data_IF_210912216910
#
_entry.id   IF_210912216910
#
_cell.length_a   1.000
_cell.length_b   1.000
_cell.length_c   1.000
_cell.angle_alpha   90.00
_cell.angle_beta   90.00
_cell.angle_gamma   90.00
#
_symmetry.space_group_name_H-M   'P 1'
#
loop_
_entity.id
_entity.type
_entity.pdbx_description
1 polymer ?
#
# COMPACT_ATOMS: atom_id res chain seq x y z
N UNK A 1 -9.22 20.07 -60.01
CA UNK A 1 -7.80 21.42 -58.81
C UNK A 1 -9.20 21.79 -58.16
N UNK A 2 -10.22 21.94 -58.61
CA UNK A 2 -11.11 22.77 -57.17
C UNK A 2 -11.70 21.96 -56.01
N UNK A 3 -11.84 20.78 -56.38
CA UNK A 3 -12.27 19.28 -55.59
C UNK A 3 -11.47 18.74 -54.37
N UNK A 4 -10.18 19.17 -54.73
CA UNK A 4 -9.12 18.79 -54.23
C UNK A 4 -8.68 19.40 -52.72
N UNK A 5 -8.95 20.75 -53.01
CA UNK A 5 -8.91 21.58 -52.05
C UNK A 5 -10.28 22.46 -51.01
N UNK A 6 -10.79 21.84 -51.51
CA UNK A 6 -12.30 21.23 -50.48
C UNK A 6 -12.00 20.01 -49.61
N UNK A 7 -12.04 19.09 -50.04
CA UNK A 7 -11.23 17.66 -49.01
C UNK A 7 -9.95 18.08 -48.49
N UNK A 8 -9.26 18.74 -48.31
CA UNK A 8 -8.37 19.52 -47.58
C UNK A 8 -9.10 20.12 -46.16
N UNK A 9 -9.87 21.31 -46.67
CA UNK A 9 -10.14 21.84 -45.73
C UNK A 9 -11.19 21.35 -44.23
N UNK A 10 -12.15 20.20 -44.90
CA UNK A 10 -12.84 19.74 -44.33
C UNK A 10 -12.03 18.12 -43.61
N UNK A 11 -10.69 18.31 -43.75
CA UNK A 11 -9.76 17.30 -42.63
C UNK A 11 -9.38 17.99 -42.01
N UNK A 12 -8.61 19.14 -41.86
CA UNK A 12 -8.21 19.67 -41.14
C UNK A 12 -9.41 20.34 -39.70
N UNK A 13 -10.36 20.53 -40.03
CA UNK A 13 -11.64 21.13 -39.66
C UNK A 13 -12.06 20.15 -38.35
N UNK A 14 -11.97 19.18 -39.18
CA UNK A 14 -12.39 17.83 -38.29
C UNK A 14 -11.18 17.51 -37.53
N UNK A 15 -10.22 17.74 -37.88
CA UNK A 15 -8.86 17.54 -36.63
C UNK A 15 -9.43 18.17 -35.75
N UNK A 16 -9.26 19.80 -35.86
CA UNK A 16 -9.10 20.77 -34.68
C UNK A 16 -10.60 20.36 -33.74
N UNK A 17 -11.92 20.08 -34.38
CA UNK A 17 -13.06 19.48 -33.45
C UNK A 17 -12.56 18.59 -32.46
N UNK A 18 -11.92 17.84 -32.60
CA UNK A 18 -11.64 16.34 -32.44
C UNK A 18 -10.69 16.28 -31.05
N UNK A 19 -9.53 17.20 -31.47
CA UNK A 19 -8.32 18.00 -30.71
C UNK A 19 -9.21 18.61 -29.13
N UNK A 20 -10.05 19.62 -29.98
CA UNK A 20 -11.00 20.13 -28.51
C UNK A 20 -11.86 19.15 -27.96
N UNK A 21 -12.66 18.53 -28.48
CA UNK A 21 -12.98 17.05 -27.75
C UNK A 21 -11.65 16.34 -26.64
N UNK A 22 -10.69 16.32 -27.23
CA UNK A 22 -9.61 15.63 -26.13
C UNK A 22 -8.98 16.82 -25.23
N UNK A 23 -9.10 17.58 -25.56
CA UNK A 23 -8.76 18.28 -24.57
C UNK A 23 -9.30 18.65 -23.21
N UNK A 24 -10.98 18.65 -23.96
CA UNK A 24 -12.04 18.76 -22.71
C UNK A 24 -11.88 17.29 -21.51
N UNK A 25 -11.54 16.52 -22.89
CA UNK A 25 -11.25 14.92 -21.68
C UNK A 25 -10.41 14.84 -20.75
N UNK A 26 -9.06 15.40 -21.30
CA UNK A 26 -8.00 15.46 -20.66
C UNK A 26 -8.64 16.85 -19.38
N UNK A 27 -8.81 17.87 -19.40
CA UNK A 27 -9.33 18.79 -18.31
C UNK A 27 -10.26 18.15 -17.28
N UNK A 28 -11.41 17.26 -17.53
CA UNK A 28 -11.75 16.89 -16.98
C UNK A 28 -11.39 15.31 -15.99
N UNK A 29 -10.52 14.78 -17.03
CA UNK A 29 -9.49 13.68 -15.94
C UNK A 29 -8.51 14.26 -15.00
N UNK A 30 -8.02 15.46 -15.47
CA UNK A 30 -6.77 16.22 -14.63
C UNK A 30 -7.82 16.36 -13.76
N UNK A 31 -9.49 17.19 -13.55
CA UNK A 31 -10.09 17.84 -12.38
C UNK A 31 -10.33 16.76 -11.57
N UNK A 32 -10.83 15.39 -12.10
CA UNK A 32 -11.29 13.97 -11.54
C UNK A 32 -10.37 13.40 -10.76
N UNK A 33 -8.56 13.41 -11.50
CA UNK A 33 -7.78 12.90 -9.91
C UNK A 33 -7.20 14.27 -8.86
N UNK A 34 -7.33 15.49 -9.22
CA UNK A 34 -7.34 16.45 -7.96
C UNK A 34 -8.37 16.13 -7.20
N UNK A 35 -9.49 16.04 -7.51
CA UNK A 35 -10.29 15.86 -6.77
C UNK A 35 -10.11 14.44 -5.54
N UNK A 36 -9.99 13.22 -6.47
CA UNK A 36 -9.17 12.00 -5.83
C UNK A 36 -8.07 11.98 -5.02
N UNK A 37 -7.19 13.04 -4.77
CA UNK A 37 -6.14 13.21 -4.02
C UNK A 37 -6.47 14.32 -3.01
N UNK A 38 -7.25 15.27 -3.00
CA UNK A 38 -8.30 15.68 -1.81
C UNK A 38 -8.92 14.63 -1.10
N UNK A 39 -9.26 13.83 -1.74
CA UNK A 39 -10.79 13.05 -1.17
C UNK A 39 -9.64 11.54 -0.37
N UNK A 40 -8.33 11.40 -0.92
CA UNK A 40 -7.54 10.65 -0.30
C UNK A 40 -6.88 11.35 0.99
N UNK A 41 -6.58 12.28 1.34
CA UNK A 41 -6.21 13.64 2.35
C UNK A 41 -7.50 13.33 3.19
N UNK A 42 -9.09 12.97 2.95
CA UNK A 42 -9.81 13.69 3.69
C UNK A 42 -10.19 12.27 4.64
N UNK A 43 -9.88 11.04 4.04
CA UNK A 43 -10.40 9.53 4.34
C UNK A 43 -9.35 9.67 6.43
N UNK A 44 -8.46 10.20 6.62
CA UNK A 44 -8.05 10.89 7.93
C UNK A 44 -9.20 10.51 8.68
N UNK A 45 -9.62 9.87 9.77
CA UNK A 45 -10.55 9.72 10.35
C UNK A 45 -10.83 10.94 11.30
N UNK A 46 -11.81 11.63 11.86
CA UNK A 46 -12.37 12.22 12.99
C UNK A 46 -11.71 11.99 14.10
N UNK A 47 -10.50 12.40 14.32
CA UNK A 47 -9.76 12.90 15.38
C UNK A 47 -8.67 13.99 15.05
N UNK A 48 -8.43 15.00 15.59
CA UNK A 48 -6.98 15.99 15.06
C UNK A 48 -5.83 15.22 15.07
N UNK A 49 -5.83 14.29 14.48
CA UNK A 49 -3.86 14.08 14.82
C UNK A 49 -4.14 12.94 12.91
N UNK A 50 -3.16 13.89 12.49
CA UNK A 50 -2.83 13.50 11.05
C UNK A 50 -2.09 12.10 11.10
N UNK A 51 -2.65 11.26 11.50
CA UNK A 51 -2.29 9.29 11.28
C UNK A 51 -1.79 9.56 9.55
N UNK A 52 -0.33 10.10 10.01
CA UNK A 52 0.41 9.11 9.13
C UNK A 52 0.50 7.95 8.83
N UNK A 53 0.33 7.24 7.59
CA UNK A 53 0.75 6.12 7.00
C UNK A 53 2.03 5.64 7.44
N UNK A 54 1.86 4.61 8.50
CA UNK A 54 3.13 4.34 8.60
C UNK A 54 3.45 3.62 7.51
N UNK A 55 4.23 3.66 7.13
CA UNK A 55 5.06 2.47 5.83
C UNK A 55 5.72 1.43 6.55
N UNK A 56 5.89 0.32 6.43
CA UNK A 56 6.65 -0.75 6.98
C UNK A 56 7.98 -0.65 6.50
N UNK A 57 8.87 -0.35 7.21
CA UNK A 57 10.61 -0.15 7.13
C UNK A 57 11.14 -1.79 6.85
N UNK A 58 10.67 -2.66 7.33
CA UNK A 58 11.22 -3.96 7.36
C UNK A 58 9.93 -5.09 7.97
N UNK A 59 9.61 -5.97 7.10
CA UNK A 59 8.89 -7.27 7.89
C UNK A 59 8.92 -8.51 7.60
N UNK A 60 9.15 -9.69 8.51
CA UNK A 60 9.19 -11.19 8.34
C UNK A 60 7.69 -11.93 8.81
N UNK A 61 7.55 -12.29 7.58
CA UNK A 61 6.66 -13.42 7.66
C UNK A 61 7.29 -15.19 8.80
N UNK A 62 6.53 -15.24 10.20
CA UNK A 62 6.53 -16.19 11.09
C UNK A 62 6.28 -17.58 9.94
N UNK A 63 6.69 -18.62 10.24
CA UNK A 63 6.29 -20.01 9.35
C UNK A 63 6.69 -21.07 10.96
N UNK A 64 5.73 -21.77 10.73
CA UNK A 64 6.12 -23.04 11.71
C UNK A 64 6.20 -24.46 10.69
N UNK A 65 7.37 -24.72 10.30
CA UNK A 65 6.74 -26.08 8.74
C UNK A 65 6.54 -25.13 7.80
N UNK A 66 5.35 -25.50 7.16
CA UNK A 66 4.53 -24.97 6.31
C UNK A 66 3.57 -23.77 6.55
N UNK A 67 2.77 -23.94 7.53
CA UNK A 67 1.41 -22.88 8.48
C UNK A 67 2.54 -21.31 8.40
N UNK A 68 1.90 -20.77 7.79
CA UNK A 68 2.51 -19.06 8.52
C UNK A 68 1.47 -18.60 9.66
N UNK A 69 2.17 -18.96 10.60
CA UNK A 69 1.57 -18.65 12.08
C UNK A 69 2.01 -16.99 12.72
N UNK A 70 2.57 -15.90 11.70
CA UNK A 70 2.48 -14.49 12.52
C UNK A 70 3.81 -13.90 11.41
N UNK A 71 3.48 -12.64 12.36
CA UNK A 71 4.11 -11.58 11.43
C UNK A 71 4.81 -10.69 12.42
N UNK A 72 6.46 -9.92 11.53
CA UNK A 72 6.97 -9.02 12.89
C UNK A 72 7.59 -8.41 11.92
N UNK A 73 7.20 -6.70 12.49
CA UNK A 73 6.96 -5.74 11.19
C UNK A 73 7.84 -4.88 12.24
N UNK A 74 8.75 -3.64 11.40
CA UNK A 74 9.53 -2.61 11.88
C UNK A 74 8.90 -1.81 11.05
N UNK A 75 8.35 -0.75 11.82
CA UNK A 75 7.71 0.36 11.20
C UNK A 75 8.60 1.85 10.85
N UNK A 76 8.42 2.51 10.15
CA UNK A 76 9.33 3.67 9.75
C UNK A 76 9.12 4.70 10.98
N UNK A 77 7.79 4.57 11.39
CA UNK A 77 7.93 5.64 13.07
C UNK A 77 8.73 4.90 13.99
N UNK A 78 9.38 4.14 13.77
CA UNK A 78 10.43 3.05 14.99
C UNK A 78 9.40 2.39 15.95
N UNK A 79 8.23 2.29 15.74
CA UNK A 79 7.31 0.75 16.23
C UNK A 79 7.95 -0.59 16.11
N UNK A 80 7.20 -1.49 16.84
CA UNK A 80 7.60 -2.57 16.52
C UNK A 80 6.56 -3.61 16.77
N UNK A 81 5.60 -4.16 15.71
CA UNK A 81 4.28 -5.25 15.88
C UNK A 81 4.85 -6.63 15.45
N UNK A 82 4.01 -7.68 16.76
CA UNK A 82 4.61 -8.76 16.58
C UNK A 82 3.36 -9.42 16.59
N UNK A 83 2.73 -10.39 15.51
CA UNK A 83 1.26 -10.78 15.61
C UNK A 83 1.87 -12.18 15.34
N UNK A 84 1.42 -13.37 16.29
CA UNK A 84 1.46 -14.63 16.58
C UNK A 84 0.53 -14.95 16.45
N UNK A 85 -0.49 -16.10 15.63
CA UNK A 85 -1.68 -16.45 15.89
C UNK A 85 -1.60 -18.26 15.40
N UNK A 86 -2.35 -19.04 16.06
CA UNK A 86 -2.68 -20.47 15.51
C UNK A 86 -3.82 -20.42 15.07
N UNK A 87 -4.31 -21.66 14.07
CA UNK A 87 -5.44 -22.31 13.53
C UNK A 87 -5.33 -23.50 14.90
N UNK A 88 -6.51 -23.34 15.60
CA UNK A 88 -7.10 -24.84 16.17
C UNK A 88 -8.51 -25.03 15.66
N UNK A 89 -8.49 -26.33 15.15
CA UNK A 89 -9.71 -26.42 14.47
C UNK A 89 -10.25 -25.10 13.66
N UNK A 90 -11.48 -24.67 13.76
CA UNK A 90 -12.20 -23.10 13.31
C UNK A 90 -11.88 -21.99 13.92
N UNK A 91 -11.30 -22.13 14.90
CA UNK A 91 -11.11 -20.90 15.71
C UNK A 91 -9.49 -20.48 15.21
N UNK A 92 -9.73 -19.81 15.60
CA UNK A 92 -8.32 -18.60 15.51
C UNK A 92 -7.58 -18.03 16.58
N UNK A 93 -6.68 -18.19 17.50
CA UNK A 93 -6.12 -17.87 18.57
C UNK A 93 -5.08 -17.43 18.59
N UNK A 94 -4.53 -16.18 18.84
CA UNK A 94 -3.36 -14.97 18.68
C UNK A 94 -3.49 -13.40 19.39
N UNK A 95 -2.72 -13.04 18.90
CA UNK A 95 -2.52 -11.55 19.59
C UNK A 95 -1.80 -11.16 18.88
N UNK A 96 -1.46 -9.99 18.58
CA UNK A 96 -1.05 -8.74 18.06
C UNK A 96 -0.24 -8.15 19.26
N UNK A 97 0.65 -7.64 19.27
CA UNK A 97 1.52 -6.60 20.38
C UNK A 97 2.25 -5.81 19.63
N UNK A 98 2.41 -3.95 19.71
CA UNK A 98 2.86 -3.04 19.67
C UNK A 98 3.73 -2.67 20.19
N UNK A 99 5.10 -2.23 20.19
CA UNK A 99 6.00 -1.45 20.99
C UNK A 99 5.73 0.05 20.36
N UNK A 100 5.64 0.70 21.26
CA UNK A 100 5.91 2.72 20.70
C UNK A 100 7.28 2.72 20.44
N UNK A 101 8.25 2.39 21.50
CA UNK A 101 9.73 2.41 21.49
C UNK A 101 10.40 1.39 20.89
N UNK A 102 10.45 0.65 20.24
CA UNK A 102 10.73 -1.12 19.89
C UNK A 102 12.03 -0.57 19.33
N UNK A 103 11.83 0.01 17.93
CA UNK A 103 13.09 0.48 17.05
C UNK A 103 13.80 -0.79 16.44
N UNK A 104 14.98 -0.87 15.88
CA UNK A 104 15.64 -2.10 15.26
C UNK A 104 15.92 -2.93 16.10
N UNK A 105 16.14 -2.82 17.41
CA UNK A 105 16.90 -3.99 18.55
C UNK A 105 15.47 -4.31 18.70
N UNK A 106 14.04 -3.90 18.80
CA UNK A 106 13.08 -4.73 19.47
C UNK A 106 12.81 -5.70 18.04
N UNK A 107 13.06 -5.47 17.01
CA UNK A 107 12.21 -5.79 15.74
C UNK A 107 13.16 -6.97 15.54
N UNK A 108 14.53 -7.27 15.91
CA UNK A 108 15.69 -8.24 15.81
C UNK A 108 15.37 -9.14 17.20
N UNK A 109 15.43 -8.59 18.44
CA UNK A 109 14.92 -9.69 19.76
C UNK A 109 13.75 -10.42 19.52
N UNK A 110 12.82 -9.47 18.72
CA UNK A 110 11.41 -10.52 18.58
C UNK A 110 11.56 -11.47 17.61
N UNK A 111 12.32 -11.57 16.63
CA UNK A 111 12.77 -12.59 15.35
C UNK A 111 13.44 -13.48 16.21
N UNK A 112 14.00 -13.25 17.15
CA UNK A 112 15.06 -14.26 17.69
C UNK A 112 14.39 -14.91 18.88
N UNK A 113 12.83 -14.21 19.85
CA UNK A 113 12.17 -15.18 20.50
C UNK A 113 11.41 -16.06 19.34
N UNK A 114 10.61 -14.99 18.56
CA UNK A 114 9.92 -16.03 17.60
C UNK A 114 10.62 -17.62 17.32
N UNK A 115 12.00 -17.46 16.70
CA UNK A 115 12.95 -18.70 16.02
C UNK A 115 13.33 -19.31 16.96
N UNK A 116 13.05 -19.02 18.38
CA UNK A 116 13.21 -19.83 19.61
C UNK A 116 12.23 -20.58 20.20
N UNK A 117 11.01 -20.42 19.51
CA UNK A 117 10.21 -21.09 20.20
C UNK A 117 10.12 -22.51 19.39
N UNK A 118 10.68 -23.11 18.53
CA UNK A 118 10.62 -24.30 17.94
C UNK A 118 11.69 -24.47 16.89
N UNK A 119 12.56 -25.18 16.74
CA UNK A 119 13.41 -25.48 15.83
C UNK A 119 12.83 -25.59 13.80
N UNK A 120 11.65 -25.93 14.20
CA UNK A 120 10.58 -25.80 12.83
C UNK A 120 10.25 -24.16 12.50
N UNK A 121 10.54 -23.54 13.21
CA UNK A 121 10.04 -22.07 12.92
C UNK A 121 10.86 -21.45 11.83
N UNK A 122 10.60 -20.38 11.00
CA UNK A 122 11.66 -19.96 9.35
C UNK A 122 10.76 -19.11 9.43
N UNK A 123 11.65 -17.43 9.52
CA UNK A 123 11.14 -16.66 9.28
C UNK A 123 11.61 -15.58 7.59
N UNK A 124 10.59 -15.42 7.17
CA UNK A 124 10.83 -15.23 6.02
C UNK A 124 10.73 -13.78 5.63
N UNK A 125 11.60 -12.90 4.88
CA UNK A 125 11.20 -11.44 4.78
C UNK A 125 9.94 -11.05 3.64
N UNK A 126 9.59 -10.14 3.91
CA UNK A 126 8.80 -9.49 3.19
C UNK A 126 9.28 -8.30 2.27
N UNK A 127 9.49 -8.31 1.31
CA UNK A 127 9.32 -7.39 0.04
C UNK A 127 8.59 -6.41 0.48
N UNK A 128 9.10 -5.42 1.18
CA UNK A 128 8.60 -3.70 1.43
C UNK A 128 8.75 -2.75 0.16
N UNK A 129 7.41 -1.86 0.00
CA UNK A 129 7.64 -0.90 -1.43
C UNK A 129 7.98 0.03 -0.86
#
# INVERSE_FOLDING_TARGET
MREELKKSGNREEFRHDKLEEIDREIKEIESRIKELEEKKEVHSTQSGTAIRRANIKKAVKVYNGEEEIGMIALWEDGKTTVCIAKKEGEEIKGGCYTAADGGEKLYYIAQAWASSLSDKIKLKPVETE
#
